data_IF_703280593199
#
_entry.id   IF_703280593199
#
_cell.length_a   1.000
_cell.length_b   1.000
_cell.length_c   1.000
_cell.angle_alpha   90.00
_cell.angle_beta   90.00
_cell.angle_gamma   90.00
#
_symmetry.space_group_name_H-M   'P 1'
#
loop_
_entity.id
_entity.type
_entity.pdbx_description
1 polymer ?
#
# COMPACT_ATOMS: atom_id res chain seq x y z
N UNK A 1 -0.52 7.23 21.85
CA UNK A 1 0.63 8.13 21.37
C UNK A 1 -0.01 9.43 21.44
N UNK A 2 0.26 10.41 21.78
CA UNK A 2 -0.08 11.39 22.02
C UNK A 2 0.02 12.04 20.79
N UNK A 3 -1.32 13.08 20.56
CA UNK A 3 -2.01 13.85 19.79
C UNK A 3 -1.30 14.79 18.91
N UNK A 4 -0.71 15.53 19.49
CA UNK A 4 0.53 16.62 18.42
C UNK A 4 1.65 15.44 18.07
N UNK A 5 2.05 14.78 18.73
CA UNK A 5 3.08 13.21 18.39
C UNK A 5 2.70 12.90 17.05
N UNK A 6 1.48 12.13 16.81
CA UNK A 6 0.87 12.05 15.92
C UNK A 6 0.72 12.75 14.73
N UNK A 7 0.67 13.87 14.57
CA UNK A 7 0.35 15.03 13.54
C UNK A 7 1.85 15.12 13.04
N UNK A 8 2.57 15.15 14.16
CA UNK A 8 4.36 15.27 13.26
C UNK A 8 4.96 13.78 12.82
N UNK A 9 4.42 13.20 13.09
CA UNK A 9 4.91 11.81 12.72
C UNK A 9 4.38 11.81 11.23
N UNK A 10 3.30 11.63 11.17
CA UNK A 10 1.97 11.41 9.51
C UNK A 10 2.73 12.54 8.59
N UNK A 11 2.79 13.73 9.61
CA UNK A 11 2.97 14.66 8.28
C UNK A 11 4.43 14.57 7.75
N UNK A 12 5.67 14.22 8.44
CA UNK A 12 6.53 13.88 7.99
C UNK A 12 6.96 12.72 7.20
N UNK A 13 5.98 11.95 7.04
CA UNK A 13 5.88 10.42 6.57
C UNK A 13 5.13 10.54 5.08
N UNK A 14 3.93 11.64 5.26
CA UNK A 14 3.40 12.30 3.79
C UNK A 14 4.12 12.89 3.19
N UNK A 15 4.62 13.54 3.52
CA UNK A 15 6.32 14.07 2.77
C UNK A 15 7.27 13.73 2.37
N UNK A 16 7.65 12.67 3.17
CA UNK A 16 9.10 11.82 2.59
C UNK A 16 8.75 10.93 1.45
N UNK A 17 7.59 10.10 2.05
CA UNK A 17 6.60 9.42 0.99
C UNK A 17 6.67 9.96 -0.67
N UNK A 18 5.72 10.97 -0.39
CA UNK A 18 4.62 11.52 -1.35
C UNK A 18 4.87 12.78 -1.63
N UNK A 19 5.48 13.98 -1.06
CA UNK A 19 5.31 15.34 -1.08
C UNK A 19 4.65 16.46 -0.81
N UNK A 20 3.71 15.35 -0.02
CA UNK A 20 2.33 15.91 0.79
C UNK A 20 2.43 16.79 1.63
N UNK A 21 1.86 17.89 1.47
CA UNK A 21 1.63 19.02 2.55
C UNK A 21 0.84 18.96 3.83
N UNK A 22 -0.23 18.28 3.35
CA UNK A 22 -1.20 17.91 4.19
C UNK A 22 -1.68 16.05 4.75
N UNK A 23 -2.13 15.79 5.29
CA UNK A 23 -2.25 14.75 5.87
C UNK A 23 -3.65 14.30 5.04
N UNK A 24 -4.12 13.20 4.21
CA UNK A 24 -5.49 13.35 4.31
C UNK A 24 -6.64 12.84 5.64
N UNK A 25 -7.88 13.40 5.25
CA UNK A 25 -9.10 12.84 6.04
C UNK A 25 -8.96 11.56 6.49
N UNK A 26 -9.06 11.09 7.85
CA UNK A 26 -9.40 9.82 8.12
C UNK A 26 -10.20 8.96 6.98
N UNK A 27 -11.93 9.64 7.10
CA UNK A 27 -12.39 8.49 5.79
C UNK A 27 -11.90 8.76 4.75
N UNK A 28 -10.77 9.39 3.67
CA UNK A 28 -10.09 8.93 2.93
C UNK A 28 -9.14 7.74 3.05
N UNK A 29 -8.40 7.93 4.46
CA UNK A 29 -7.56 7.22 5.03
C UNK A 29 -8.31 5.72 4.87
N UNK A 30 -9.33 5.22 5.91
CA UNK A 30 -9.94 4.39 5.53
C UNK A 30 -10.17 3.81 4.35
N UNK A 31 -11.07 4.56 2.87
CA UNK A 31 -11.48 4.03 2.07
C UNK A 31 -10.19 3.91 1.47
N UNK A 32 -8.90 4.37 1.20
CA UNK A 32 -7.71 4.01 0.65
C UNK A 32 -7.20 2.63 1.68
N UNK A 33 -7.57 2.38 2.61
CA UNK A 33 -6.82 0.97 3.51
C UNK A 33 -7.65 -0.27 2.97
N UNK A 34 -9.35 -0.02 2.89
CA UNK A 34 -10.04 -0.83 2.39
C UNK A 34 -9.89 -1.75 1.22
N UNK A 35 -9.66 -0.38 -0.26
CA UNK A 35 -9.38 -0.40 -1.39
C UNK A 35 -7.92 -1.39 -1.54
N UNK A 36 -6.83 -1.12 -0.90
CA UNK A 36 -5.84 -1.54 -0.77
C UNK A 36 -5.52 -2.93 -1.07
N UNK A 37 -6.50 -3.43 0.50
CA UNK A 37 -6.72 -4.82 0.95
C UNK A 37 -7.54 -5.45 -0.45
N UNK A 38 -8.71 -4.72 -1.01
CA UNK A 38 -9.30 -5.57 -2.39
C UNK A 38 -8.34 -6.03 -3.21
N UNK A 39 -7.97 -4.39 -4.03
CA UNK A 39 -6.78 -4.66 -4.89
C UNK A 39 -5.64 -6.33 -4.67
N UNK A 40 -4.83 -6.30 -3.26
CA UNK A 40 -3.97 -7.24 -3.01
C UNK A 40 -4.97 -8.50 -2.79
N UNK A 41 -5.56 -8.63 -2.36
CA UNK A 41 -6.40 -9.84 -2.33
C UNK A 41 -6.60 -10.45 -3.71
N UNK A 42 -7.48 -9.37 -4.74
CA UNK A 42 -7.63 -9.99 -5.96
C UNK A 42 -8.89 -10.29 -6.07
N UNK A 43 -8.82 -11.63 -6.80
CA UNK A 43 -9.70 -12.76 -7.22
C UNK A 43 -9.77 -13.64 -5.82
N UNK A 44 -8.60 -13.69 -5.24
CA UNK A 44 -8.23 -14.69 -4.45
C UNK A 44 -8.80 -14.33 -2.94
N UNK A 45 -7.22 -14.87 -2.31
CA UNK A 45 -7.48 -14.44 -0.05
C UNK A 45 -6.13 -13.48 -0.23
N UNK A 46 -6.06 -12.85 0.96
CA UNK A 46 -5.65 -12.06 1.54
C UNK A 46 -4.54 -12.93 2.17
N UNK A 47 -3.36 -13.03 2.21
CA UNK A 47 -2.29 -13.73 2.91
C UNK A 47 -1.95 -13.14 4.49
N UNK A 48 -1.55 -13.85 5.07
CA UNK A 48 -1.17 -13.29 6.52
C UNK A 48 -0.57 -11.81 6.32
N UNK A 49 0.85 -12.09 5.82
CA UNK A 49 2.07 -11.29 5.34
C UNK A 49 1.81 -10.15 4.60
N UNK A 50 0.67 -10.56 3.49
CA UNK A 50 -0.19 -9.33 2.61
C UNK A 50 -0.98 -8.26 3.83
N UNK A 51 -1.68 -8.83 4.44
CA UNK A 51 -2.36 -8.37 5.60
C UNK A 51 -1.71 -7.42 6.54
N UNK A 52 -0.18 -8.22 7.44
CA UNK A 52 0.53 -7.98 8.44
C UNK A 52 1.09 -6.62 7.59
N UNK A 53 1.54 -6.55 6.33
CA UNK A 53 2.38 -5.61 5.27
C UNK A 53 1.00 -4.03 5.66
N UNK A 54 -0.28 -4.44 4.97
CA UNK A 54 -0.84 -3.47 5.19
C UNK A 54 -1.40 -2.89 6.14
N UNK A 55 -1.83 -3.47 7.21
CA UNK A 55 -1.74 -3.20 8.43
C UNK A 55 -0.84 -2.11 8.73
N UNK A 56 0.78 -2.39 8.98
CA UNK A 56 2.00 -1.60 9.43
C UNK A 56 1.90 -0.36 8.06
N UNK A 57 1.50 -1.02 6.91
CA UNK A 57 1.76 0.68 6.18
C UNK A 57 0.31 1.59 6.54
N UNK A 58 -0.80 1.31 7.09
CA UNK A 58 -2.03 2.32 7.21
C UNK A 58 -1.79 2.99 9.23
N UNK A 59 -1.01 1.77 9.83
CA UNK A 59 -0.57 2.16 10.86
C UNK A 59 0.23 3.56 10.85
N UNK A 60 1.19 3.68 10.37
CA UNK A 60 1.93 4.82 9.89
C UNK A 60 1.62 5.82 9.16
N UNK A 61 0.81 5.84 8.44
CA UNK A 61 -0.02 6.51 7.33
C UNK A 61 -1.24 7.47 7.59
N UNK A 62 -1.61 7.15 9.31
CA UNK A 62 -2.78 8.16 9.48
C UNK A 62 -4.12 6.94 10.19
N UNK A 63 -3.91 5.84 10.14
CA UNK A 63 -4.65 4.83 10.70
C UNK A 63 -5.20 4.90 12.49
N UNK A 64 -6.18 5.17 12.50
CA UNK A 64 -6.80 4.68 13.99
C UNK A 64 -6.22 3.86 14.19
N UNK A 65 -6.70 2.93 15.84
CA UNK A 65 -7.06 1.67 16.61
C UNK A 65 -8.10 1.10 15.35
N UNK A 66 -9.36 2.00 15.55
CA UNK A 66 -10.35 0.82 15.33
C UNK A 66 -10.25 0.58 13.84
N UNK A 67 -9.68 1.20 12.85
CA UNK A 67 -9.47 0.88 11.35
C UNK A 67 -8.19 -0.17 11.72
N UNK A 68 -7.19 -0.16 12.26
CA UNK A 68 -6.45 -1.39 12.08
C UNK A 68 -7.02 -2.29 12.84
N UNK A 69 -7.54 -2.31 13.98
CA UNK A 69 -8.60 -4.06 14.16
C UNK A 69 -9.39 -4.33 13.20
N UNK A 70 -10.11 -3.56 12.45
CA UNK A 70 -10.93 -3.88 11.38
C UNK A 70 -10.52 -4.56 10.40
N UNK A 71 -8.92 -3.78 10.14
CA UNK A 71 -8.07 -4.54 8.85
C UNK A 71 -7.65 -5.99 8.89
N UNK A 72 -7.59 -6.40 10.44
CA UNK A 72 -7.16 -7.85 10.91
C UNK A 72 -7.97 -8.47 10.48
N UNK A 73 -9.38 -8.37 10.38
CA UNK A 73 -9.98 -9.19 10.00
C UNK A 73 -11.33 -9.12 8.57
N UNK A 74 -10.87 -7.94 8.55
CA UNK A 74 -11.44 -7.60 6.83
C UNK A 74 -11.20 -8.36 6.05
N UNK A 75 -12.44 -8.74 5.20
CA UNK A 75 -12.69 -9.70 3.98
C UNK A 75 -12.32 -9.16 2.43
N UNK A 76 -12.31 -7.97 2.51
CA UNK A 76 -12.27 -7.43 1.31
C UNK A 76 -13.67 -7.77 -0.06
N UNK A 77 -14.34 -7.13 0.96
CA UNK A 77 -16.10 -7.56 0.02
C UNK A 77 -16.76 -6.21 -0.25
N UNK A 78 -15.84 -4.88 0.29
CA UNK A 78 -17.03 -3.58 -0.23
C UNK A 78 -16.83 -3.88 -1.55
N UNK A 79 -17.54 -2.59 -2.17
CA UNK A 79 -17.47 -2.03 -3.26
C UNK A 79 -16.15 -1.44 -3.86
N UNK A 80 -15.52 -1.89 -4.86
CA UNK A 80 -14.23 -1.35 -5.19
C UNK A 80 -14.10 0.25 -5.78
N UNK A 81 -15.14 -0.18 -6.71
CA UNK A 81 -15.35 1.35 -7.64
C UNK A 81 -15.73 2.55 -6.92
N UNK A 82 -16.67 2.41 -5.44
CA UNK A 82 -17.22 3.39 -4.64
C UNK A 82 -16.17 3.63 -3.32
N UNK A 83 -15.12 2.73 -3.52
CA UNK A 83 -14.01 3.33 -2.21
C UNK A 83 -13.14 4.09 -3.23
N UNK A 84 -12.53 3.79 -4.02
CA UNK A 84 -11.77 4.59 -5.45
C UNK A 84 -12.31 5.57 -6.13
N UNK A 85 -13.32 6.01 -5.77
CA UNK A 85 -13.77 7.35 -5.71
C UNK A 85 -13.53 8.37 -4.92
N UNK A 86 -13.63 8.00 -4.07
CA UNK A 86 -12.98 8.86 -2.07
C UNK A 86 -11.64 9.07 -2.63
N UNK A 87 -10.86 7.84 -3.35
CA UNK A 87 -9.28 8.32 -3.37
C UNK A 87 -9.13 8.47 -4.46
N UNK A 88 -9.94 9.23 -5.89
CA UNK A 88 -9.23 9.42 -6.96
C UNK A 88 -7.94 9.37 -7.86
N UNK A 89 -7.59 10.68 -7.26
CA UNK A 89 -6.21 11.11 -7.54
C UNK A 89 -5.10 10.48 -6.97
N UNK A 90 -5.18 9.49 -6.28
CA UNK A 90 -4.62 8.27 -5.75
C UNK A 90 -4.67 6.56 -6.09
N UNK A 91 -5.81 6.35 -7.23
CA UNK A 91 -5.99 5.49 -8.13
C UNK A 91 -4.52 4.67 -8.52
N UNK A 92 -3.43 5.67 -9.02
CA UNK A 92 -1.94 4.44 -9.27
C UNK A 92 -1.07 4.12 -8.27
N UNK A 93 -1.63 5.34 -6.98
CA UNK A 93 -0.39 4.94 -5.63
C UNK A 93 -1.35 3.81 -5.51
N UNK A 94 -2.71 3.47 -5.42
CA UNK A 94 -3.47 1.93 -4.67
C UNK A 94 -2.73 1.02 -5.65
N UNK A 95 -2.67 0.95 -6.70
CA UNK A 95 -2.06 -0.36 -7.16
C UNK A 95 -0.75 -0.39 -6.96
N UNK A 96 0.43 0.79 -6.95
CA UNK A 96 1.64 0.29 -6.54
C UNK A 96 1.86 -0.16 -5.10
N UNK A 97 1.10 0.10 -3.79
CA UNK A 97 0.96 0.18 -2.84
C UNK A 97 0.48 -1.47 -2.70
N UNK A 98 -0.30 -1.75 -3.38
CA UNK A 98 -1.12 -3.64 -3.63
C UNK A 98 0.16 -4.16 -4.29
N UNK A 99 0.95 -3.91 -5.14
CA UNK A 99 2.11 -4.75 -5.37
C UNK A 99 3.20 -5.02 -4.62
N UNK A 100 2.97 -3.85 -4.09
CA UNK A 100 4.18 -3.82 -2.77
C UNK A 100 3.78 -4.96 -1.14
N UNK A 101 2.18 -5.27 -1.36
CA UNK A 101 1.27 -5.40 -0.18
C UNK A 101 1.72 -7.32 -0.94
N UNK A 102 1.80 -7.55 -2.10
CA UNK A 102 1.69 -9.13 -2.88
C UNK A 102 3.37 -9.53 -2.31
N UNK A 103 4.19 -8.55 -2.52
CA UNK A 103 5.51 -8.62 -2.60
C UNK A 103 5.97 -9.17 -1.21
N UNK A 104 5.22 -8.90 0.28
CA UNK A 104 5.45 -9.09 1.48
C UNK A 104 5.54 -10.46 1.83
N UNK A 105 5.05 -11.30 1.17
CA UNK A 105 5.51 -13.09 1.69
C UNK A 105 6.41 -13.79 0.88
N UNK A 106 6.47 -13.69 -0.82
CA UNK A 106 7.35 -14.22 -1.94
C UNK A 106 7.24 -13.23 -2.94
N UNK A 107 8.58 -13.60 -3.83
CA UNK A 107 8.24 -12.62 -5.55
C UNK A 107 6.94 -12.90 -5.61
N UNK A 108 6.63 -11.70 -6.56
CA UNK A 108 6.04 -11.07 -7.22
C UNK A 108 5.48 -12.04 -8.23
N UNK A 109 4.87 -13.00 -8.27
CA UNK A 109 4.69 -14.39 -9.16
C UNK A 109 3.24 -13.75 -10.61
N UNK A 110 3.21 -14.68 -11.22
CA UNK A 110 2.44 -14.64 -12.65
C UNK A 110 0.73 -14.66 -12.01
N UNK A 111 0.84 -14.89 -10.98
CA UNK A 111 -0.77 -15.20 -10.55
C UNK A 111 -1.06 -13.51 -9.77
N UNK A 112 -0.59 -13.16 -9.19
CA UNK A 112 -0.37 -11.71 -8.53
C UNK A 112 -0.27 -10.99 -9.41
N UNK A 113 0.28 -10.72 -10.69
CA UNK A 113 0.69 -9.66 -11.27
C UNK A 113 -1.09 -10.00 -12.16
N UNK A 114 -0.93 -11.34 -12.35
CA UNK A 114 -2.81 -11.05 -12.66
C UNK A 114 -3.95 -10.60 -12.27
N UNK A 115 -4.13 -10.65 -10.95
CA UNK A 115 -4.71 -10.33 -9.97
C UNK A 115 -4.93 -8.71 -9.89
N UNK A 116 -3.39 -8.38 -9.90
CA UNK A 116 -3.70 -7.11 -9.71
C UNK A 116 -3.67 -6.23 -11.02
N UNK A 117 -3.32 -6.76 -12.86
CA UNK A 117 -3.84 -6.00 -13.41
C UNK A 117 -5.63 -6.38 -13.93
N UNK A 118 -6.23 -7.37 -13.36
CA UNK A 118 -7.54 -7.22 -13.18
C UNK A 118 -7.97 -6.27 -12.53
N UNK A 119 -8.14 -6.18 -11.24
CA UNK A 119 -8.32 -4.80 -10.22
C UNK A 119 -7.94 -4.06 -11.15
N UNK A 120 -6.80 -3.16 -11.61
CA UNK A 120 -6.67 -2.07 -11.80
C UNK A 120 -7.43 -1.56 -13.33
N UNK A 121 -7.89 -2.48 -14.22
CA UNK A 121 -8.85 -2.70 -15.32
C UNK A 121 -10.21 -1.91 -14.67
N UNK A 122 -10.50 -2.31 -13.41
CA UNK A 122 -11.75 -1.73 -12.61
C UNK A 122 -11.73 -0.35 -12.14
N UNK A 123 -10.30 0.15 -11.62
CA UNK A 123 -9.70 1.37 -11.46
C UNK A 123 -9.84 1.92 -12.89
N UNK A 124 -9.82 1.78 -13.90
CA UNK A 124 -9.37 2.99 -15.26
C UNK A 124 -7.92 2.45 -15.59
N UNK A 125 -7.43 1.71 -14.84
CA UNK A 125 -5.80 1.77 -15.48
C UNK A 125 -5.51 0.60 -16.09
N UNK A 126 -4.81 1.18 -17.62
CA UNK A 126 -4.50 0.48 -18.62
C UNK A 126 -3.10 -1.05 -18.04
N UNK A 127 -3.41 -1.40 -18.67
CA UNK A 127 -1.93 -2.79 -18.22
C UNK A 127 -0.81 -2.48 -18.57
N UNK A 128 -0.24 -1.57 -19.83
CA UNK A 128 0.80 -0.75 -20.10
C UNK A 128 1.16 0.53 -18.82
N UNK A 129 0.25 0.82 -18.27
CA UNK A 129 0.40 1.69 -16.69
C UNK A 129 0.49 0.53 -15.73
N UNK A 130 0.06 -0.24 -15.33
CA UNK A 130 0.43 -1.03 -14.50
C UNK A 130 1.78 -1.89 -14.37
N UNK A 131 1.90 -2.03 -15.79
CA UNK A 131 3.22 -2.80 -16.05
C UNK A 131 4.19 -1.41 -15.94
N UNK A 132 4.07 -0.42 -16.26
CA UNK A 132 5.42 0.80 -15.88
C UNK A 132 5.47 0.99 -14.33
N UNK A 133 4.22 0.78 -13.12
CA UNK A 133 4.12 0.90 -11.63
C UNK A 133 5.03 -0.51 -11.07
N UNK A 134 5.09 -2.02 -11.67
CA UNK A 134 5.07 -2.68 -11.56
C UNK A 134 7.13 -2.79 -11.46
N UNK A 135 7.44 -2.35 -12.48
CA UNK A 135 9.01 -1.73 -13.02
C UNK A 135 9.63 -1.11 -11.72
N UNK A 136 8.59 0.33 -11.82
CA UNK A 136 8.76 1.51 -10.96
C UNK A 136 9.29 0.77 -9.67
N UNK A 137 7.84 -0.14 -8.80
CA UNK A 137 8.56 -0.93 -7.43
C UNK A 137 9.90 -1.68 -7.74
N UNK A 138 9.70 -2.70 -8.90
CA UNK A 138 11.33 -3.64 -8.57
C UNK A 138 12.49 -2.24 -8.17
N UNK A 139 12.52 -1.20 -9.65
CA UNK A 139 13.58 -0.43 -9.34
C UNK A 139 14.18 0.15 -7.80
N UNK A 140 13.14 0.50 -6.95
CA UNK A 140 13.10 1.41 -5.49
C UNK A 140 13.48 0.26 -5.16
N UNK A 141 12.87 -1.20 -5.09
CA UNK A 141 13.56 -2.11 -4.25
C UNK A 141 14.78 -2.53 -4.67
N UNK A 142 15.05 -2.55 -5.68
CA UNK A 142 16.98 -2.56 -6.28
C UNK A 142 18.08 -1.54 -5.18
N UNK A 143 16.92 0.17 -5.49
CA UNK A 143 17.70 0.87 -5.24
C UNK A 143 17.76 0.62 -3.49
N UNK A 144 16.52 0.37 -2.83
CA UNK A 144 16.53 0.21 -1.43
C UNK A 144 17.66 -0.56 -0.92
N UNK A 145 17.99 -1.77 -1.37
CA UNK A 145 18.91 -3.15 -1.66
C UNK A 145 20.54 -2.30 -1.53
N UNK A 146 20.68 -1.42 -2.82
CA UNK A 146 21.72 -1.01 -2.88
C UNK A 146 21.92 0.16 -1.74
N UNK A 147 21.23 0.72 -1.45
CA UNK A 147 21.54 1.36 -0.05
C UNK A 147 21.75 0.85 1.24
N UNK A 148 21.02 -0.11 1.56
CA UNK A 148 21.28 -0.93 2.74
C UNK A 148 22.66 -1.81 2.37
N UNK A 149 22.88 -1.63 1.23
CA UNK A 149 24.13 -2.70 1.34
C UNK A 149 25.70 -1.68 1.48
N UNK A 150 25.51 -0.39 0.94
CA UNK A 150 26.28 0.89 1.34
C UNK A 150 26.40 1.11 2.52
N UNK A 151 25.16 1.54 3.28
CA UNK A 151 25.63 1.79 4.53
C UNK A 151 25.38 1.20 5.74
N UNK A 152 24.93 -0.68 5.38
CA UNK A 152 25.51 -1.77 6.63
C UNK A 152 26.17 -2.63 5.90
N UNK A 153 27.17 -2.59 5.41
CA UNK A 153 27.91 -3.59 4.27
C UNK A 153 28.22 -4.52 4.97
N UNK A 154 28.53 -5.08 6.79
CA UNK A 154 28.84 -6.06 7.16
C UNK A 154 27.57 -6.70 7.78
N UNK A 155 26.63 -5.80 8.70
CA UNK A 155 25.16 -6.57 9.56
C UNK A 155 24.64 -5.35 9.43
N UNK A 156 23.23 -5.61 9.60
CA UNK A 156 22.10 -4.57 10.10
C UNK A 156 22.38 -4.41 11.71
N UNK A 157 21.91 -3.21 11.98
CA UNK A 157 22.11 -3.10 13.42
C UNK A 157 20.95 -3.76 14.48
N UNK A 158 20.06 -4.28 13.38
CA UNK A 158 18.58 -4.74 14.00
C UNK A 158 18.18 -5.33 12.82
#
# INVERSE_FOLDING_TARGET
MDSDLKKIVYSWIYKERWGFNTVPPTEEIAAYSKALAICAKGNGTLSQAEREWIIGYVATTGGDANLIELLKTYEGNDNLEELASTVEAGKRCLVYDAIAACCADKDFDDSERSKVKLIAETLGISQEIVEQIEDLYHEERKLFEKRMNLLFPDKKPY
#
